data_IF_627398947735
#
_entry.id   IF_627398947735
#
_cell.length_a   1.000
_cell.length_b   1.000
_cell.length_c   1.000
_cell.angle_alpha   90.00
_cell.angle_beta   90.00
_cell.angle_gamma   90.00
#
_symmetry.space_group_name_H-M   'P 1'
#
loop_
_entity.id
_entity.type
_entity.pdbx_description
1 polymer ?
#
# COMPACT_ATOMS: atom_id res chain seq x y z
N UNK A 1 -34.00 7.65 13.61
CA UNK A 1 -32.63 7.55 13.65
C UNK A 1 -32.41 9.38 13.08
N UNK A 2 -32.10 10.17 13.98
CA UNK A 2 -31.81 11.13 13.74
C UNK A 2 -30.77 11.66 12.69
N UNK A 3 -31.01 12.90 11.55
CA UNK A 3 -30.30 13.25 10.80
C UNK A 3 -28.98 13.70 11.60
N UNK A 4 -28.17 13.36 11.16
CA UNK A 4 -26.53 14.09 11.57
C UNK A 4 -26.22 15.69 11.44
N UNK A 5 -25.92 16.27 12.87
CA UNK A 5 -25.37 17.60 12.43
C UNK A 5 -24.55 17.88 11.32
N UNK A 6 -24.97 18.93 10.31
CA UNK A 6 -23.91 18.99 9.00
C UNK A 6 -22.70 19.76 9.51
N UNK A 7 -22.18 19.24 8.28
CA UNK A 7 -20.21 18.70 8.70
C UNK A 7 -19.90 20.76 8.15
N UNK A 8 -19.06 21.06 9.08
CA UNK A 8 -18.18 22.35 9.02
C UNK A 8 -17.17 22.57 8.44
N UNK A 9 -16.13 21.50 8.46
CA UNK A 9 -15.01 21.31 7.35
C UNK A 9 -13.96 21.57 7.97
N UNK A 10 -14.62 22.02 9.66
CA UNK A 10 -13.22 22.20 10.32
C UNK A 10 -12.13 20.89 11.04
N UNK A 11 -12.85 19.84 10.80
CA UNK A 11 -12.25 18.52 11.34
C UNK A 11 -11.76 17.75 9.78
N UNK A 12 -10.76 17.08 10.05
CA UNK A 12 -10.37 16.03 8.94
C UNK A 12 -10.07 14.61 9.53
N UNK A 13 -9.64 13.54 8.39
CA UNK A 13 -9.23 12.25 8.54
C UNK A 13 -10.55 11.70 9.50
N UNK A 14 -10.08 11.07 10.51
CA UNK A 14 -11.26 9.72 10.64
C UNK A 14 -12.78 10.88 11.52
N UNK A 15 -12.35 12.17 12.11
CA UNK A 15 -13.88 12.26 11.91
C UNK A 15 -14.49 12.87 10.85
N UNK A 16 -14.07 13.30 9.70
CA UNK A 16 -14.22 13.65 8.73
C UNK A 16 -15.38 12.34 8.11
N UNK A 17 -14.12 11.51 7.92
CA UNK A 17 -14.68 9.76 7.44
C UNK A 17 -16.03 9.34 8.29
N UNK A 18 -15.98 9.80 9.77
CA UNK A 18 -16.90 9.42 10.76
C UNK A 18 -18.93 9.90 10.42
N UNK A 19 -17.97 10.89 10.23
CA UNK A 19 -19.34 12.11 9.79
C UNK A 19 -20.22 11.64 8.36
N UNK A 20 -19.41 11.08 7.61
CA UNK A 20 -19.92 10.75 6.28
C UNK A 20 -20.42 9.38 6.52
N UNK A 21 -19.89 8.61 6.83
CA UNK A 21 -20.12 7.11 7.39
C UNK A 21 -21.94 7.01 8.23
N UNK A 22 -21.76 8.35 9.27
CA UNK A 22 -23.18 8.55 10.10
C UNK A 22 -24.23 9.30 8.98
N UNK A 23 -23.72 10.13 7.68
CA UNK A 23 -24.86 10.47 6.63
C UNK A 23 -25.18 9.42 5.90
N UNK A 24 -24.24 8.29 5.06
CA UNK A 24 -24.42 7.45 4.30
C UNK A 24 -25.29 6.54 5.18
N UNK A 25 -25.39 6.41 6.32
CA UNK A 25 -26.29 5.11 7.16
C UNK A 25 -27.56 6.14 7.45
N UNK A 26 -27.61 6.69 7.65
CA UNK A 26 -29.15 7.98 7.74
C UNK A 26 -29.65 7.76 6.08
N UNK A 27 -29.01 8.40 4.91
CA UNK A 27 -29.62 8.24 3.72
C UNK A 27 -30.12 6.57 3.76
N UNK A 28 -29.01 5.06 3.64
CA UNK A 28 -29.77 4.04 3.42
C UNK A 28 -30.63 3.44 4.16
N UNK A 29 -30.87 4.44 5.40
CA UNK A 29 -32.27 3.66 5.98
C UNK A 29 -33.36 4.39 5.81
N UNK A 30 -33.21 5.76 4.89
CA UNK A 30 -34.48 6.59 4.23
C UNK A 30 -34.44 6.52 2.81
N UNK A 31 -34.07 5.35 2.11
CA UNK A 31 -33.57 5.13 0.98
C UNK A 31 -34.94 5.18 -0.06
N UNK A 32 -36.03 4.77 0.82
CA UNK A 32 -37.37 5.53 0.03
C UNK A 32 -37.55 6.58 0.06
N UNK A 33 -37.07 7.43 0.21
CA UNK A 33 -37.12 8.90 0.22
C UNK A 33 -36.55 9.38 -1.05
N UNK A 34 -35.52 8.95 -2.11
CA UNK A 34 -34.82 8.97 -3.20
C UNK A 34 -35.23 8.61 -4.03
N UNK A 35 -35.36 8.87 -5.68
CA UNK A 35 -35.61 7.99 -6.24
C UNK A 35 -34.16 7.40 -7.16
N UNK A 36 -33.18 8.47 -7.22
CA UNK A 36 -31.61 8.43 -7.94
C UNK A 36 -30.88 8.71 -6.68
N UNK A 37 -29.38 8.30 -7.33
CA UNK A 37 -28.54 8.14 -6.27
C UNK A 37 -27.78 9.34 -6.36
N UNK A 38 -28.07 10.20 -6.91
CA UNK A 38 -27.70 11.17 -7.16
C UNK A 38 -28.27 12.20 -6.55
N UNK A 39 -29.61 11.78 -6.49
CA UNK A 39 -30.01 13.00 -5.29
C UNK A 39 -29.78 12.58 -3.79
N UNK A 40 -28.98 11.21 -3.30
CA UNK A 40 -28.97 11.00 -2.24
C UNK A 40 -27.60 11.93 -2.09
N UNK A 41 -26.55 11.78 -3.31
CA UNK A 41 -25.27 12.58 -3.32
C UNK A 41 -25.77 13.87 -3.29
N UNK A 42 -26.34 14.45 -3.60
CA UNK A 42 -26.79 16.21 -3.51
C UNK A 42 -27.60 16.25 -2.38
N UNK A 43 -28.17 15.44 -1.23
CA UNK A 43 -28.13 15.59 0.00
C UNK A 43 -27.34 15.86 0.68
N UNK A 44 -26.43 14.69 0.66
CA UNK A 44 -25.10 15.05 1.29
C UNK A 44 -24.54 15.73 1.15
N UNK A 45 -24.28 16.51 0.23
CA UNK A 45 -23.44 17.81 -0.24
C UNK A 45 -23.90 19.09 -0.01
N UNK A 46 -25.45 19.14 0.03
CA UNK A 46 -26.20 19.99 0.93
C UNK A 46 -25.76 20.11 2.87
N UNK A 47 -26.04 18.98 2.84
CA UNK A 47 -25.61 19.42 4.57
C UNK A 47 -24.20 19.58 5.15
N UNK A 48 -23.11 19.50 4.05
CA UNK A 48 -22.05 20.73 4.25
C UNK A 48 -22.20 22.24 4.48
N UNK A 49 -21.48 22.40 5.31
CA UNK A 49 -21.73 23.74 5.85
C UNK A 49 -20.73 24.33 5.55
N UNK A 50 -20.37 26.01 6.16
CA UNK A 50 -19.42 26.90 6.23
C UNK A 50 -18.03 26.36 5.16
N UNK A 51 -17.23 26.11 5.57
CA UNK A 51 -15.93 25.53 5.18
C UNK A 51 -16.03 25.14 4.18
N UNK A 52 -16.79 23.65 4.38
CA UNK A 52 -16.87 22.56 3.64
C UNK A 52 -18.30 22.43 2.45
N UNK A 53 -18.87 23.78 2.82
CA UNK A 53 -19.94 24.76 1.67
C UNK A 53 -19.14 24.95 0.57
N UNK A 54 -17.55 25.60 0.78
CA UNK A 54 -17.46 26.37 -0.58
C UNK A 54 -16.76 25.28 -1.26
N UNK A 55 -16.81 23.80 -0.83
CA UNK A 55 -16.01 22.55 -1.38
C UNK A 55 -17.25 21.90 -2.48
N UNK A 56 -18.28 21.84 -1.44
CA UNK A 56 -19.93 21.68 -1.98
C UNK A 56 -20.85 21.83 -2.71
N UNK A 57 -21.01 23.18 -3.21
CA UNK A 57 -21.37 24.06 -3.72
C UNK A 57 -21.02 23.62 -5.05
N UNK A 58 -19.53 24.02 -5.49
CA UNK A 58 -19.63 23.63 -6.65
C UNK A 58 -19.83 22.32 -7.78
N UNK A 59 -19.35 21.43 -6.81
CA UNK A 59 -20.22 19.98 -6.91
C UNK A 59 -21.27 20.03 -7.61
N UNK A 60 -22.34 20.35 -6.32
CA UNK A 60 -23.92 20.56 -6.48
C UNK A 60 -24.05 21.23 -7.97
N UNK A 61 -23.36 22.49 -8.14
CA UNK A 61 -23.76 23.26 -9.39
C UNK A 61 -23.58 22.12 -10.40
N UNK A 62 -22.10 21.81 -10.51
CA UNK A 62 -22.03 21.10 -11.50
C UNK A 62 -23.03 19.95 -12.24
N UNK A 63 -23.42 18.99 -10.50
CA UNK A 63 -24.25 18.13 -10.98
C UNK A 63 -25.89 18.80 -11.55
N UNK A 64 -26.04 19.38 -11.35
CA UNK A 64 -27.40 20.52 -11.92
C UNK A 64 -27.21 20.67 -13.31
N UNK A 65 -25.94 21.58 -13.39
CA UNK A 65 -26.01 22.04 -14.80
C UNK A 65 -25.65 20.51 -16.09
N UNK A 66 -25.41 19.27 -15.13
CA UNK A 66 -24.76 17.95 -16.14
C UNK A 66 -23.47 18.46 -16.67
N UNK A 67 -22.54 19.47 -16.19
CA UNK A 67 -21.03 19.93 -16.53
C UNK A 67 -20.12 19.17 -16.17
N UNK A 68 -19.12 18.46 -17.11
CA UNK A 68 -18.08 17.71 -16.38
C UNK A 68 -18.62 16.35 -16.19
N UNK A 69 -17.25 15.40 -15.27
CA UNK A 69 -17.82 14.52 -14.65
C UNK A 69 -17.63 14.90 -12.88
N UNK A 70 -19.23 15.48 -12.45
CA UNK A 70 -19.19 15.37 -11.19
C UNK A 70 -19.83 13.55 -10.22
N UNK A 71 -19.25 13.41 -9.24
CA UNK A 71 -19.84 12.29 -8.70
C UNK A 71 -21.34 12.14 -8.26
N UNK A 72 -22.05 11.25 -9.27
CA UNK A 72 -23.46 11.40 -8.76
C UNK A 72 -23.53 9.46 -8.45
N UNK A 73 -22.67 8.71 -7.90
CA UNK A 73 -22.87 7.85 -7.05
C UNK A 73 -22.48 8.21 -5.49
N UNK A 74 -22.28 7.60 -4.65
CA UNK A 74 -22.15 7.11 -3.09
C UNK A 74 -20.76 7.35 -3.51
N UNK A 75 -20.34 5.86 -3.88
CA UNK A 75 -18.74 5.60 -4.22
C UNK A 75 -17.97 6.79 -4.45
N UNK A 76 -18.31 7.52 -5.65
CA UNK A 76 -17.38 8.58 -6.13
C UNK A 76 -17.05 9.91 -5.62
N UNK A 77 -18.13 10.29 -4.55
CA UNK A 77 -18.78 11.16 -3.66
C UNK A 77 -18.08 10.83 -2.29
N UNK A 78 -17.81 9.44 -1.96
CA UNK A 78 -16.75 8.68 -0.85
C UNK A 78 -15.28 8.95 -1.34
N UNK A 79 -15.05 8.87 -2.39
CA UNK A 79 -13.67 8.73 -3.29
C UNK A 79 -13.18 10.27 -3.09
N UNK A 80 -13.72 11.14 -3.54
CA UNK A 80 -13.68 12.66 -3.56
C UNK A 80 -13.73 13.12 -2.05
N UNK A 81 -14.60 12.64 -1.26
CA UNK A 81 -14.43 13.66 0.29
C UNK A 81 -13.61 12.75 0.64
N UNK A 82 -13.15 11.48 0.80
CA UNK A 82 -11.76 11.43 1.49
C UNK A 82 -10.60 12.02 1.24
N UNK A 83 -10.48 12.27 -0.23
CA UNK A 83 -9.47 12.79 -0.97
C UNK A 83 -9.07 14.39 0.36
N UNK A 84 -10.47 15.05 -0.35
CA UNK A 84 -10.44 16.50 -0.01
C UNK A 84 -10.05 17.20 1.59
N UNK A 85 -10.86 15.99 2.50
CA UNK A 85 -11.26 15.80 4.07
C UNK A 85 -9.71 14.99 4.57
N UNK A 86 -8.92 14.39 4.11
CA UNK A 86 -7.81 13.95 4.48
C UNK A 86 -6.97 14.23 5.41
N UNK A 87 -6.66 13.79 6.47
CA UNK A 87 -5.65 14.69 7.46
C UNK A 87 -3.99 13.78 7.01
N UNK A 88 -2.81 14.91 6.19
CA UNK A 88 -1.93 14.42 5.99
C UNK A 88 -0.71 14.33 7.09
N UNK A 89 -1.38 14.87 8.13
CA UNK A 89 -0.38 14.58 9.55
C UNK A 89 -0.82 13.60 10.28
N UNK A 90 -2.31 12.99 10.33
CA UNK A 90 -2.16 12.03 11.05
C UNK A 90 -2.37 10.55 10.20
N UNK A 91 -1.53 10.70 9.05
CA UNK A 91 -1.25 9.58 7.94
C UNK A 91 0.32 9.73 8.37
N UNK A 92 0.96 10.58 8.76
CA UNK A 92 2.79 10.89 8.71
C UNK A 92 2.78 10.29 10.10
N UNK A 93 1.41 10.80 11.21
CA UNK A 93 1.79 10.06 12.71
C UNK A 93 1.78 8.38 12.59
N UNK A 94 0.62 8.28 12.02
CA UNK A 94 0.45 7.06 11.87
C UNK A 94 1.53 5.89 11.53
N UNK A 95 2.05 6.74 10.40
CA UNK A 95 3.11 6.24 9.64
C UNK A 95 4.35 5.55 10.71
N UNK A 96 4.71 6.83 11.65
CA UNK A 96 5.63 6.98 12.33
C UNK A 96 5.62 5.93 13.68
N UNK A 97 3.92 5.61 14.31
CA UNK A 97 3.73 5.09 15.26
C UNK A 97 4.11 3.44 14.79
N UNK A 98 3.57 3.14 13.35
CA UNK A 98 3.39 1.73 13.18
C UNK A 98 4.88 1.41 13.00
N UNK A 99 5.76 2.03 11.96
CA UNK A 99 7.25 1.66 12.12
C UNK A 99 8.07 1.52 14.09
N UNK A 100 7.15 2.65 14.70
CA UNK A 100 8.24 2.67 16.33
C UNK A 100 7.07 1.05 17.19
N UNK A 101 6.15 0.51 16.14
CA UNK A 101 5.29 -0.41 17.19
C UNK A 101 5.88 -1.39 17.31
N UNK A 102 5.86 -2.15 18.29
CA UNK A 102 6.78 -3.69 18.49
C UNK A 102 5.89 -4.00 20.12
N UNK A 103 5.87 -5.33 19.73
CA UNK A 103 5.31 -6.47 20.44
C UNK A 103 5.94 -6.27 22.27
N UNK A 104 4.77 -5.29 22.83
CA UNK A 104 5.96 -5.28 24.22
C UNK A 104 5.17 -6.14 25.21
N UNK A 105 3.63 -6.74 25.13
CA UNK A 105 2.88 -7.05 26.55
C UNK A 105 1.89 -8.86 24.99
N UNK A 106 0.73 -8.55 25.23
CA UNK A 106 -0.04 -9.61 24.76
C UNK A 106 0.44 -9.68 22.93
N UNK A 107 -0.09 -10.22 22.16
CA UNK A 107 -0.06 -10.81 20.85
C UNK A 107 -1.55 -9.97 20.13
N UNK A 108 -2.27 -9.98 20.93
CA UNK A 108 -3.81 -9.53 20.73
C UNK A 108 -3.69 -7.89 20.77
N UNK A 109 -2.96 -7.50 22.00
CA UNK A 109 -2.73 -6.23 21.87
C UNK A 109 -1.90 -5.70 20.61
N UNK A 110 -1.06 -5.87 20.19
CA UNK A 110 0.15 -5.61 19.08
C UNK A 110 -0.52 -5.69 18.02
N UNK A 111 -1.99 -6.56 17.79
CA UNK A 111 -1.98 -7.03 16.68
C UNK A 111 -4.28 -6.12 16.69
N UNK A 112 -3.95 -5.53 17.79
CA UNK A 112 -5.27 -4.62 17.80
C UNK A 112 -4.94 -2.96 17.34
N UNK A 113 -3.56 -2.88 17.90
CA UNK A 113 -2.71 -1.41 17.83
C UNK A 113 -2.50 -1.23 16.37
N UNK A 114 -1.62 -2.80 15.92
CA UNK A 114 -1.37 -2.82 13.99
C UNK A 114 -2.42 -2.28 13.42
N UNK A 115 -3.75 -2.72 13.72
CA UNK A 115 -4.90 -3.36 12.66
C UNK A 115 -5.01 -2.12 12.99
N UNK A 116 -5.84 -0.56 13.56
CA UNK A 116 -5.95 0.57 14.12
C UNK A 116 -5.28 1.34 13.05
N UNK A 117 -3.53 1.29 13.19
CA UNK A 117 -2.67 2.26 12.10
C UNK A 117 -2.96 1.60 10.97
N UNK A 118 -3.36 0.37 10.57
CA UNK A 118 -3.15 0.18 9.10
C UNK A 118 -4.78 0.73 8.50
N UNK A 119 -5.57 1.43 9.03
CA UNK A 119 -6.93 1.79 9.38
C UNK A 119 -6.49 3.54 8.34
N UNK A 120 -5.54 3.59 8.82
CA UNK A 120 -5.02 5.29 8.57
C UNK A 120 -4.39 5.27 7.58
N UNK A 121 -3.70 4.14 6.66
CA UNK A 121 -2.65 4.12 6.12
C UNK A 121 -3.02 3.31 4.47
N UNK A 122 -2.32 3.93 3.69
CA UNK A 122 -2.74 3.16 2.19
C UNK A 122 -1.52 1.97 2.18
N UNK A 123 -0.98 1.50 2.53
CA UNK A 123 0.32 0.95 2.45
C UNK A 123 -0.01 -0.39 1.38
N UNK A 124 0.81 -1.06 0.54
CA UNK A 124 0.78 -2.48 0.25
C UNK A 124 0.98 -3.49 1.14
N UNK A 125 0.27 -4.55 1.24
CA UNK A 125 0.33 -6.00 1.85
C UNK A 125 1.93 -6.03 1.81
N UNK A 126 2.57 -6.01 1.12
CA UNK A 126 4.06 -6.28 2.00
C UNK A 126 4.48 -5.46 2.19
N UNK A 127 4.65 -4.13 2.31
CA UNK A 127 4.94 -3.69 3.64
C UNK A 127 4.62 -3.33 4.32
N UNK A 128 3.19 -3.77 4.75
CA UNK A 128 1.98 -4.01 6.22
C UNK A 128 2.99 -5.67 6.76
N UNK A 129 3.42 -6.65 5.77
CA UNK A 129 3.74 -7.71 6.25
C UNK A 129 5.32 -7.38 6.96
N UNK A 130 6.01 -6.80 6.38
CA UNK A 130 6.88 -6.54 6.68
C UNK A 130 6.93 -5.87 7.97
N UNK A 131 6.35 -4.75 8.33
CA UNK A 131 6.63 -4.00 9.34
C UNK A 131 5.71 -4.95 10.55
N UNK A 132 5.01 -5.66 10.29
CA UNK A 132 4.49 -6.78 11.34
C UNK A 132 5.69 -7.79 11.89
N UNK A 133 5.80 -8.03 11.14
CA UNK A 133 7.09 -9.14 11.33
C UNK A 133 8.39 -8.51 11.80
N UNK A 134 8.59 -7.02 11.40
CA UNK A 134 9.56 -6.81 12.78
C UNK A 134 9.39 -5.95 13.70
N UNK A 135 8.28 -5.99 13.95
CA UNK A 135 7.30 -6.19 15.39
C UNK A 135 7.26 -7.15 16.46
N UNK A 136 7.17 -8.20 15.82
CA UNK A 136 6.51 -9.18 16.51
C UNK A 136 8.13 -9.74 17.78
N UNK A 137 7.51 -10.43 18.51
CA UNK A 137 8.68 -10.96 19.56
C UNK A 137 9.25 -12.09 19.17
N UNK A 138 10.50 -12.39 19.09
CA UNK A 138 10.60 -13.39 19.12
C UNK A 138 10.53 -14.83 19.54
N UNK A 139 10.17 -14.75 20.10
CA UNK A 139 9.25 -16.20 20.64
C UNK A 139 8.13 -16.27 19.43
N UNK A 140 7.44 -15.31 19.46
CA UNK A 140 6.26 -15.50 18.73
C UNK A 140 6.69 -15.54 16.92
N UNK A 141 7.60 -15.16 16.41
CA UNK A 141 8.55 -15.43 15.37
C UNK A 141 8.47 -16.89 14.90
N UNK A 142 8.62 -17.86 15.81
CA UNK A 142 8.79 -19.12 16.03
C UNK A 142 7.26 -20.03 14.87
N UNK A 143 6.34 -19.27 15.81
CA UNK A 143 4.80 -19.56 15.40
C UNK A 143 4.37 -18.91 14.36
N UNK A 144 4.67 -18.56 13.08
CA UNK A 144 3.91 -18.04 12.00
C UNK A 144 2.73 -18.01 12.16
N UNK A 145 2.14 -16.77 12.61
CA UNK A 145 0.40 -16.57 12.94
C UNK A 145 0.08 -16.49 11.25
N UNK A 146 -0.90 -16.60 11.11
CA UNK A 146 -1.80 -16.80 9.65
C UNK A 146 -2.05 -15.11 9.50
N UNK A 147 -1.08 -14.37 8.75
CA UNK A 147 -1.18 -12.59 8.55
C UNK A 147 -2.59 -12.91 7.57
N UNK A 148 -2.88 -13.94 6.82
CA UNK A 148 -4.00 -13.80 5.76
C UNK A 148 -5.13 -13.57 5.80
N UNK A 149 -5.56 -13.44 7.67
CA UNK A 149 -6.85 -12.60 7.69
C UNK A 149 -6.77 -11.32 8.13
N UNK A 150 -5.53 -10.76 8.18
CA UNK A 150 -5.49 -8.98 8.43
C UNK A 150 -5.01 -8.35 7.18
N UNK A 151 -4.90 -8.61 6.07
CA UNK A 151 -4.35 -7.98 5.04
C UNK A 151 -5.67 -8.24 4.03
N UNK A 152 -6.05 -9.55 4.30
CA UNK A 152 -7.48 -9.43 2.96
C UNK A 152 -8.26 -8.32 3.34
N UNK A 153 -9.14 -8.13 4.30
CA UNK A 153 -10.23 -7.32 4.73
C UNK A 153 -10.09 -5.81 4.12
N UNK A 154 -8.89 -4.89 4.29
CA UNK A 154 -7.95 -4.20 3.79
C UNK A 154 -8.10 -4.03 1.70
N UNK A 155 -7.66 -4.85 1.76
CA UNK A 155 -7.45 -4.93 0.08
C UNK A 155 -8.88 -4.94 -0.72
N UNK A 156 -9.57 -5.83 -0.39
CA UNK A 156 -10.98 -5.48 -1.08
C UNK A 156 -12.07 -4.35 -0.76
N UNK A 157 -11.86 -3.37 0.36
CA UNK A 157 -12.29 -2.09 0.36
C UNK A 157 -11.34 -1.17 -0.50
N UNK A 158 -10.50 -1.38 -1.09
CA UNK A 158 -10.09 -0.76 -2.37
C UNK A 158 -10.57 -0.48 -3.39
N UNK A 159 -10.81 1.05 -3.74
CA UNK A 159 -11.26 1.36 -5.09
C UNK A 159 -10.37 0.66 -6.30
N UNK A 160 -10.89 -0.47 -6.92
CA UNK A 160 -9.96 -0.77 -8.03
C UNK A 160 -10.26 0.06 -9.08
N UNK A 161 -8.56 0.42 -9.34
CA UNK A 161 -8.39 1.02 -10.44
C UNK A 161 -8.89 0.90 -11.83
N UNK A 162 -9.41 1.35 -12.58
CA UNK A 162 -9.64 0.55 -13.76
C UNK A 162 -8.67 1.10 -14.65
N UNK A 163 -8.22 -0.17 -15.60
CA UNK A 163 -7.25 0.19 -16.57
C UNK A 163 -7.40 1.28 -17.60
N UNK A 164 -7.08 1.90 -17.62
CA UNK A 164 -6.69 2.68 -18.97
C UNK A 164 -6.30 2.09 -20.27
N UNK A 165 -6.97 1.84 -21.17
CA UNK A 165 -6.36 1.44 -22.53
C UNK A 165 -5.45 2.46 -22.66
N UNK A 166 -4.63 1.99 -24.04
CA UNK A 166 -3.54 3.08 -24.47
C UNK A 166 -3.86 3.56 -25.95
N UNK A 167 -3.58 5.18 -25.80
CA UNK A 167 -3.06 4.96 -27.28
C UNK A 167 -1.15 6.02 -27.27
N UNK A 168 -0.47 5.52 -28.06
CA UNK A 168 0.88 6.20 -28.91
C UNK A 168 1.58 7.11 -28.35
N UNK A 169 2.13 6.94 -28.81
CA UNK A 169 4.07 7.33 -29.13
C UNK A 169 4.05 9.26 -29.14
N UNK A 170 4.78 9.97 -28.52
CA UNK A 170 5.87 10.33 -28.63
C UNK A 170 6.82 10.60 -27.46
N UNK A 171 8.09 11.08 -28.28
CA UNK A 171 9.57 11.38 -27.53
C UNK A 171 9.61 12.88 -26.96
N UNK A 172 10.00 12.74 -26.14
CA UNK A 172 11.70 13.84 -26.02
C UNK A 172 11.36 14.47 -23.81
N UNK A 173 12.83 14.21 -23.69
CA UNK A 173 13.60 14.10 -22.64
C UNK A 173 13.19 15.41 -21.91
N UNK A 174 12.95 15.74 -20.30
CA UNK A 174 13.72 16.18 -19.52
C UNK A 174 13.51 15.93 -18.34
N UNK A 175 14.57 15.33 -17.11
CA UNK A 175 14.87 15.68 -15.91
C UNK A 175 13.92 15.71 -14.90
N UNK A 176 13.18 15.04 -13.89
CA UNK A 176 13.65 15.26 -12.90
C UNK A 176 13.40 14.22 -11.89
N UNK A 177 14.34 14.00 -10.64
CA UNK A 177 15.01 13.36 -9.90
C UNK A 177 13.67 12.68 -8.96
N UNK A 178 13.69 11.68 -8.40
CA UNK A 178 12.64 10.74 -7.25
C UNK A 178 13.43 9.27 -7.86
N UNK A 179 14.57 9.23 -6.40
CA UNK A 179 15.17 7.98 -5.99
C UNK A 179 14.19 6.50 -6.10
N UNK A 180 14.13 5.82 -7.11
CA UNK A 180 13.94 4.47 -6.46
C UNK A 180 14.64 3.66 -6.46
N UNK A 181 15.16 3.15 -4.53
CA UNK A 181 15.88 1.97 -4.71
C UNK A 181 15.74 0.63 -5.70
N UNK A 182 16.83 0.43 -6.73
CA UNK A 182 16.25 -0.73 -7.29
C UNK A 182 16.89 -1.70 -6.55
N UNK A 183 16.27 -2.85 -7.08
CA UNK A 183 16.14 -4.39 -6.08
C UNK A 183 17.35 -5.04 -6.14
N UNK A 184 18.60 -4.37 -6.13
CA UNK A 184 19.73 -5.01 -7.10
C UNK A 184 20.91 -4.87 -5.86
N UNK A 185 20.88 -4.65 -3.85
CA UNK A 185 21.53 -4.34 -3.30
C UNK A 185 21.39 -5.51 -1.94
N UNK A 186 20.88 -6.39 -2.51
CA UNK A 186 21.16 -7.57 -1.87
C UNK A 186 22.01 -8.87 -1.86
N UNK A 187 23.57 -8.90 -0.97
CA UNK A 187 24.38 -9.41 -0.99
C UNK A 187 23.83 -10.71 -1.54
N UNK A 188 22.98 -11.65 -1.33
CA UNK A 188 22.57 -13.11 -1.14
C UNK A 188 21.49 -13.03 -2.75
N UNK A 189 21.40 -11.92 -3.60
CA UNK A 189 20.28 -12.49 -4.65
C UNK A 189 21.23 -12.93 -5.82
N UNK A 190 21.14 -14.21 -6.13
CA UNK A 190 22.10 -14.81 -7.42
C UNK A 190 20.47 -14.74 -8.39
N UNK A 191 20.63 -13.76 -9.72
CA UNK A 191 20.12 -14.03 -10.70
C UNK A 191 19.63 -15.75 -11.14
N UNK A 192 18.73 -15.50 -12.00
CA UNK A 192 18.25 -17.05 -12.39
C UNK A 192 18.91 -18.33 -13.22
N UNK A 193 19.41 -17.42 -14.21
CA UNK A 193 20.64 -17.69 -14.93
C UNK A 193 21.77 -18.25 -14.29
N UNK A 194 22.08 -17.44 -12.76
CA UNK A 194 23.71 -17.78 -12.65
C UNK A 194 23.37 -19.29 -11.89
N UNK A 195 21.78 -19.61 -11.04
CA UNK A 195 21.47 -20.52 -10.69
C UNK A 195 21.40 -22.01 -11.62
N UNK A 196 21.21 -21.37 -12.53
CA UNK A 196 20.91 -22.96 -13.72
C UNK A 196 22.25 -22.90 -13.91
N UNK A 197 22.96 -22.09 -14.20
CA UNK A 197 24.68 -22.58 -14.51
C UNK A 197 25.44 -23.44 -13.33
N UNK A 198 24.88 -23.23 -12.28
CA UNK A 198 25.51 -23.61 -10.89
C UNK A 198 24.96 -25.11 -11.13
N UNK A 199 24.06 -25.33 -11.32
CA UNK A 199 22.88 -26.79 -11.39
C UNK A 199 23.52 -27.43 -12.52
N UNK A 200 23.94 -26.74 -13.82
CA UNK A 200 24.43 -27.51 -14.82
C UNK A 200 25.56 -27.60 -14.93
N UNK A 201 26.69 -27.22 -13.90
CA UNK A 201 28.15 -27.79 -13.53
C UNK A 201 27.84 -28.81 -12.03
N UNK A 202 27.28 -28.58 -11.55
CA UNK A 202 27.11 -29.45 -10.47
C UNK A 202 27.81 -28.33 -9.19
N UNK A 203 27.66 -27.25 -9.03
CA UNK A 203 28.56 -26.30 -8.49
C UNK A 203 27.16 -25.47 -7.29
N UNK A 204 27.74 -25.44 -6.45
CA UNK A 204 26.85 -24.79 -4.87
C UNK A 204 26.75 -23.57 -5.05
N UNK A 205 25.53 -22.81 -5.55
CA UNK A 205 24.85 -21.53 -5.61
C UNK A 205 25.76 -20.27 -4.74
N UNK A 206 26.03 -20.94 -3.33
CA UNK A 206 26.14 -19.86 -2.40
C UNK A 206 27.57 -19.59 -2.07
N UNK A 207 28.50 -20.89 -3.19
CA UNK A 207 30.19 -20.84 -2.53
C UNK A 207 31.16 -21.21 -3.87
N UNK A 208 30.43 -21.42 -4.96
CA UNK A 208 31.17 -21.79 -6.32
C UNK A 208 31.71 -23.10 -6.68
N UNK A 209 31.68 -24.19 -4.87
CA UNK A 209 32.03 -25.45 -5.31
C UNK A 209 31.43 -26.49 -5.48
N UNK A 210 32.22 -28.12 -6.07
CA UNK A 210 31.32 -28.69 -6.36
C UNK A 210 31.19 -29.69 -5.44
N UNK A 211 30.20 -30.45 -5.15
CA UNK A 211 29.99 -31.85 -4.05
C UNK A 211 28.81 -31.61 -3.20
N UNK A 212 28.16 -30.17 -2.87
CA UNK A 212 27.07 -30.58 -2.51
C UNK A 212 26.22 -28.97 -2.63
N UNK A 213 24.62 -28.85 -2.24
CA UNK A 213 24.11 -28.46 -2.68
C UNK A 213 23.80 -27.31 -1.37
N UNK A 214 23.22 -26.18 -2.21
CA UNK A 214 22.49 -24.97 -0.94
C UNK A 214 22.16 -24.91 0.36
N UNK A 215 21.43 -26.10 0.69
CA UNK A 215 21.30 -26.44 2.16
C UNK A 215 22.23 -27.17 2.69
N UNK A 216 23.23 -27.66 2.19
CA UNK A 216 24.49 -28.72 2.93
C UNK A 216 25.39 -27.69 2.88
N UNK A 217 25.70 -26.57 2.43
CA UNK A 217 26.99 -25.49 2.11
C UNK A 217 27.90 -24.76 3.46
N UNK A 218 29.08 -25.34 3.52
CA UNK A 218 29.88 -25.56 4.86
C UNK A 218 30.35 -24.21 4.90
N UNK A 219 30.43 -23.75 3.56
CA UNK A 219 31.12 -22.11 3.28
C UNK A 219 30.34 -20.70 3.38
N UNK A 220 28.86 -21.10 3.82
CA UNK A 220 27.89 -19.94 3.28
C UNK A 220 28.17 -19.58 2.07
N UNK A 221 26.99 -17.85 2.48
CA UNK A 221 27.39 -16.93 1.26
C UNK A 221 28.80 -16.31 1.09
N UNK A 222 30.10 -16.71 0.41
CA UNK A 222 30.96 -16.07 0.50
C UNK A 222 31.37 -14.95 -0.23
N UNK A 223 31.40 -13.51 0.07
CA UNK A 223 31.28 -12.52 -0.57
C UNK A 223 32.75 -12.35 -0.38
N UNK A 224 33.36 -12.76 -1.59
CA UNK A 224 34.81 -12.20 -2.04
C UNK A 224 35.02 -12.26 -2.85
N UNK A 225 34.67 -11.33 -3.94
CA UNK A 225 35.64 -11.02 -5.51
C UNK A 225 36.73 -11.14 -5.26
N UNK A 226 37.66 -11.88 -5.03
CA UNK A 226 38.78 -11.82 -5.70
C UNK A 226 39.51 -13.46 -5.53
N UNK A 227 40.41 -13.99 -7.00
CA UNK A 227 40.87 -15.30 -6.88
C UNK A 227 40.36 -16.82 -7.58
N UNK A 228 40.08 -16.35 -8.51
CA UNK A 228 39.97 -16.95 -9.93
C UNK A 228 40.30 -16.15 -11.03
N UNK A 229 41.36 -15.99 -10.94
CA UNK A 229 41.95 -15.20 -12.26
C UNK A 229 43.62 -15.83 -12.30
N UNK A 230 43.70 -17.02 -11.52
CA UNK A 230 45.22 -17.45 -11.59
C UNK A 230 45.27 -19.24 -12.15
N UNK A 231 43.95 -19.66 -13.20
CA UNK A 231 44.45 -20.81 -13.49
C UNK A 231 44.20 -21.07 -14.73
N UNK A 232 43.74 -19.72 -16.04
CA UNK A 232 43.17 -19.90 -17.11
C UNK A 232 44.77 -18.82 -17.69
N UNK A 233 45.39 -18.54 -17.47
CA UNK A 233 46.63 -18.19 -18.51
C UNK A 233 47.68 -19.06 -18.77
N UNK A 234 47.62 -20.78 -18.52
CA UNK A 234 48.79 -21.28 -18.46
C UNK A 234 48.66 -22.27 -20.03
N UNK A 235 47.41 -21.81 -20.71
CA UNK A 235 47.02 -22.76 -22.34
C UNK A 235 46.72 -21.77 -23.44
N UNK A 236 47.40 -20.51 -23.71
CA UNK A 236 47.33 -19.61 -24.94
C UNK A 236 48.21 -18.61 -24.79
N UNK A 237 49.28 -19.12 -24.90
CA UNK A 237 50.59 -18.36 -25.18
C UNK A 237 52.25 -18.59 -25.21
N UNK A 238 52.43 -19.64 -25.58
CA UNK A 238 54.40 -19.71 -26.66
C UNK A 238 53.85 -21.39 -27.20
N UNK A 239 54.28 -20.81 -28.68
CA UNK A 239 54.81 -21.69 -30.05
C UNK A 239 54.79 -23.61 -29.14
#
# INVERSE_FOLDING_TARGET
MDLPDPFKGDTRGRKATQWLDRMMLWVALHRDQFNEEEQMVVWILYHMTNKAADWALPIIGAIIKGKGNPPTTIQALTGKFKEAFADPDAKRAAARKIAALSQTTTTSEYVTEFRNLMAELDWNKEAYIAQFTRGLHWKQFLRRPKIDNICCENEENRPKKVPAKPPVTATTSTSTTTTRVCLSEDPNYVTPEERDRCRASGLCVKCGQKGHGIKQCPNGWKATIKEVAKVAEEESGKD
#
